data_IF_270995243083
#
_entry.id   IF_270995243083
#
_cell.length_a   1.000
_cell.length_b   1.000
_cell.length_c   1.000
_cell.angle_alpha   90.00
_cell.angle_beta   90.00
_cell.angle_gamma   90.00
#
_symmetry.space_group_name_H-M   'P 1'
#
loop_
_entity.id
_entity.type
_entity.pdbx_description
1 polymer ?
#
# COMPACT_ATOMS: atom_id res chain seq x y z
N UNK A 1 11.66 -22.27 7.07
CA UNK A 1 11.08 -22.36 8.11
C UNK A 1 11.01 -23.64 8.58
N UNK A 2 11.73 -23.98 10.12
CA UNK A 2 12.53 -25.12 10.71
C UNK A 2 11.25 -25.86 10.82
N UNK A 3 11.23 -26.83 10.97
CA UNK A 3 10.31 -28.05 11.55
C UNK A 3 10.15 -28.19 12.69
N UNK A 4 8.88 -27.58 14.06
CA UNK A 4 8.67 -27.31 14.87
C UNK A 4 9.11 -29.27 15.71
N UNK A 5 9.60 -29.25 17.15
CA UNK A 5 9.83 -30.05 17.84
C UNK A 5 8.74 -30.72 17.74
N UNK A 6 8.47 -31.88 17.92
CA UNK A 6 7.27 -33.33 18.10
C UNK A 6 6.51 -32.66 19.32
N UNK A 7 5.53 -32.21 19.69
CA UNK A 7 4.61 -31.85 21.07
C UNK A 7 4.81 -30.50 21.89
N UNK A 8 5.12 -29.35 21.03
CA UNK A 8 5.18 -28.34 21.63
C UNK A 8 4.41 -27.13 20.14
N UNK A 9 3.56 -27.64 19.29
CA UNK A 9 3.21 -26.74 18.19
C UNK A 9 1.66 -26.35 18.44
N UNK A 10 2.09 -25.34 19.42
CA UNK A 10 0.71 -24.55 19.64
C UNK A 10 -0.36 -23.97 18.90
N UNK A 11 -1.34 -23.06 18.91
CA UNK A 11 -1.98 -22.22 18.35
C UNK A 11 -1.54 -20.66 18.07
N UNK A 12 -0.30 -20.49 19.03
CA UNK A 12 0.43 -19.13 18.83
C UNK A 12 1.72 -19.55 17.70
N UNK A 13 1.78 -20.43 17.60
CA UNK A 13 2.71 -20.63 17.02
C UNK A 13 2.10 -21.07 15.20
N UNK A 14 1.17 -21.16 15.56
CA UNK A 14 0.48 -21.41 13.76
C UNK A 14 -0.14 -20.11 13.38
N UNK A 15 -0.62 -19.25 13.86
CA UNK A 15 -0.76 -17.89 14.40
C UNK A 15 0.86 -17.16 13.83
N UNK A 16 1.71 -17.13 14.03
CA UNK A 16 2.96 -16.38 14.36
C UNK A 16 4.03 -17.13 12.79
N UNK A 17 3.21 -18.21 12.02
CA UNK A 17 3.86 -19.16 10.86
C UNK A 17 3.02 -18.28 10.15
N UNK A 18 1.37 -18.08 10.45
CA UNK A 18 0.86 -17.29 9.17
C UNK A 18 0.85 -15.92 8.54
N UNK A 19 1.59 -15.24 10.26
CA UNK A 19 2.07 -13.95 9.90
C UNK A 19 3.35 -14.16 9.56
N UNK A 20 4.04 -14.79 9.45
CA UNK A 20 5.44 -14.59 8.95
C UNK A 20 5.71 -15.01 7.16
N UNK A 21 4.05 -16.08 6.63
CA UNK A 21 3.54 -16.23 5.35
C UNK A 21 3.15 -14.94 5.07
N UNK A 22 3.04 -14.26 5.44
CA UNK A 22 2.00 -13.18 5.05
C UNK A 22 3.38 -11.73 4.78
N UNK A 23 4.19 -12.06 6.18
CA UNK A 23 5.68 -11.00 5.66
C UNK A 23 6.39 -11.66 4.17
N UNK A 24 6.53 -12.72 3.99
CA UNK A 24 6.96 -13.60 3.02
C UNK A 24 6.29 -13.00 1.73
N UNK A 25 4.84 -12.63 1.65
CA UNK A 25 4.78 -12.60 0.51
C UNK A 25 4.42 -10.89 0.00
N UNK A 26 5.11 -10.47 0.92
CA UNK A 26 5.44 -8.75 0.78
C UNK A 26 4.55 -8.03 1.23
N UNK A 27 3.91 -8.34 3.03
CA UNK A 27 2.76 -8.07 3.62
C UNK A 27 1.51 -7.33 3.20
N UNK A 28 0.76 -8.10 2.51
CA UNK A 28 -0.41 -7.62 1.52
C UNK A 28 -1.47 -7.19 2.85
N UNK A 29 -2.03 -6.08 2.56
CA UNK A 29 -3.17 -5.75 3.34
C UNK A 29 -3.98 -7.03 3.45
N UNK A 30 -4.68 -6.56 4.61
CA UNK A 30 -5.88 -7.62 5.05
C UNK A 30 -6.99 -7.50 4.02
N UNK A 31 -7.65 -6.47 3.61
CA UNK A 31 -8.71 -5.89 2.02
C UNK A 31 -8.37 -6.62 1.34
N UNK A 32 -6.57 -6.74 0.78
CA UNK A 32 -6.44 -7.59 -0.75
C UNK A 32 -6.45 -8.93 -0.28
N UNK A 33 -5.75 -9.69 0.56
CA UNK A 33 -6.03 -10.88 1.42
C UNK A 33 -7.34 -11.58 1.17
N UNK A 34 -8.39 -10.58 1.46
CA UNK A 34 -9.94 -10.92 1.83
C UNK A 34 -10.51 -10.94 0.16
N UNK A 35 -10.01 -9.84 -0.53
CA UNK A 35 -10.54 -9.86 -2.52
C UNK A 35 -10.43 -10.77 -3.05
N UNK A 36 -8.96 -11.38 -3.04
CA UNK A 36 -8.44 -12.40 -3.57
C UNK A 36 -8.61 -13.47 -2.87
N UNK A 37 -8.89 -13.72 -1.82
CA UNK A 37 -9.44 -14.83 -1.26
C UNK A 37 -10.93 -15.85 -1.76
N UNK A 38 -11.44 -15.30 -2.54
CA UNK A 38 -12.25 -15.41 -3.45
C UNK A 38 -12.46 -16.43 -4.77
N UNK A 39 -11.32 -15.86 -5.21
CA UNK A 39 -10.74 -16.44 -6.48
C UNK A 39 -10.09 -17.94 -6.74
N UNK A 40 -9.27 -17.83 -5.24
CA UNK A 40 -8.76 -19.06 -4.74
C UNK A 40 -9.50 -20.04 -3.95
N UNK A 41 -10.59 -19.75 -3.04
CA UNK A 41 -11.54 -20.74 -2.83
C UNK A 41 -12.99 -21.04 -3.44
N UNK A 42 -13.04 -20.67 -4.81
CA UNK A 42 -13.66 -20.97 -6.29
C UNK A 42 -12.43 -22.04 -6.28
N UNK A 43 -11.72 -22.16 -6.74
CA UNK A 43 -10.61 -22.84 -7.61
C UNK A 43 -10.34 -23.82 -6.43
N UNK A 44 -10.33 -24.08 -5.32
CA UNK A 44 -9.96 -25.25 -4.30
C UNK A 44 -11.33 -25.46 -4.32
N UNK A 45 -12.31 -25.37 -4.22
CA UNK A 45 -14.09 -25.61 -4.03
C UNK A 45 -13.90 -26.73 -5.45
N UNK A 46 -13.73 -26.24 -6.94
CA UNK A 46 -13.20 -27.20 -7.98
C UNK A 46 -12.69 -28.21 -7.63
N UNK A 47 -11.70 -28.34 -6.28
CA UNK A 47 -10.78 -29.50 -6.25
C UNK A 47 -11.44 -30.25 -5.10
N UNK A 48 -12.39 -30.38 -4.97
CA UNK A 48 -13.40 -31.02 -3.89
C UNK A 48 -13.31 -30.43 -2.66
N UNK A 49 -12.72 -29.23 -2.39
CA UNK A 49 -12.54 -28.65 -0.97
C UNK A 49 -14.25 -28.15 -1.03
N UNK A 50 -15.05 -29.11 -0.29
CA UNK A 50 -16.38 -28.44 -0.51
C UNK A 50 -17.07 -27.58 1.14
N UNK A 51 -15.87 -26.86 1.78
CA UNK A 51 -16.24 -26.01 2.72
C UNK A 51 -15.30 -24.85 2.44
N UNK A 52 -14.44 -24.34 1.24
CA UNK A 52 -13.55 -23.32 0.74
C UNK A 52 -14.71 -22.26 0.72
N UNK A 53 -14.28 -21.24 1.54
CA UNK A 53 -15.06 -20.05 1.35
C UNK A 53 -14.25 -18.77 1.54
N UNK A 54 -14.92 -17.79 0.88
CA UNK A 54 -14.34 -16.25 0.89
C UNK A 54 -13.84 -16.18 2.29
N UNK A 55 -12.43 -15.78 2.92
CA UNK A 55 -11.95 -15.07 3.96
C UNK A 55 -12.83 -13.84 4.04
N UNK A 56 -14.07 -13.48 5.43
CA UNK A 56 -14.28 -12.17 6.17
C UNK A 56 -13.15 -11.61 6.23
N UNK A 57 -13.05 -10.02 6.73
CA UNK A 57 -12.10 -9.28 7.18
C UNK A 57 -12.06 -9.19 8.14
N UNK A 58 -13.46 -9.27 9.22
CA UNK A 58 -13.51 -9.22 10.59
C UNK A 58 -12.87 -11.17 10.98
N UNK A 59 -12.86 -12.58 10.38
CA UNK A 59 -12.03 -13.57 10.58
C UNK A 59 -10.80 -13.50 10.66
N UNK A 60 -10.62 -12.95 9.23
CA UNK A 60 -9.09 -12.56 9.42
C UNK A 60 -8.38 -11.64 10.12
N UNK A 61 -8.86 -10.59 10.47
CA UNK A 61 -8.31 -9.78 11.96
C UNK A 61 -8.13 -10.57 13.14
N UNK A 62 -9.41 -11.30 13.57
CA UNK A 62 -9.40 -11.66 15.05
C UNK A 62 -8.32 -13.03 14.97
N UNK A 63 -8.29 -14.03 13.75
CA UNK A 63 -7.19 -14.83 13.84
C UNK A 63 -5.79 -14.46 14.08
N UNK A 64 -5.36 -13.35 13.17
CA UNK A 64 -4.31 -13.06 12.96
C UNK A 64 -3.84 -12.36 14.09
N UNK A 65 -4.75 -11.67 15.17
CA UNK A 65 -4.44 -10.93 16.65
C UNK A 65 -4.61 -11.77 17.71
N UNK A 66 -4.78 -13.35 17.08
CA UNK A 66 -4.63 -14.51 18.62
C UNK A 66 -6.23 -14.40 19.20
N UNK A 67 -7.26 -13.57 19.18
CA UNK A 67 -8.26 -13.27 19.40
C UNK A 67 -9.18 -14.51 19.70
N UNK A 68 -8.70 -15.52 18.62
CA UNK A 68 -9.72 -16.68 18.21
C UNK A 68 -8.85 -17.52 19.58
N UNK A 69 -9.90 -18.29 20.22
CA UNK A 69 -9.35 -19.15 21.04
C UNK A 69 -8.98 -21.08 20.04
N UNK A 70 -9.81 -21.06 19.75
CA UNK A 70 -9.73 -22.41 18.76
C UNK A 70 -9.13 -22.18 17.31
N UNK A 71 -8.29 -23.26 16.83
CA UNK A 71 -7.95 -23.05 15.62
C UNK A 71 -8.86 -23.36 14.21
N UNK A 72 -8.31 -21.92 13.36
CA UNK A 72 -8.72 -22.04 12.09
C UNK A 72 -9.57 -23.45 11.22
N UNK A 73 -10.66 -23.53 10.73
CA UNK A 73 -11.00 -24.54 10.42
C UNK A 73 -9.75 -25.08 9.06
N UNK A 74 -9.38 -26.17 9.20
CA UNK A 74 -8.71 -26.31 7.64
C UNK A 74 -8.46 -25.80 6.23
N UNK A 75 -10.13 -25.85 5.66
CA UNK A 75 -10.93 -25.25 4.30
C UNK A 75 -10.07 -23.24 4.42
N UNK A 76 -10.54 -22.85 5.74
CA UNK A 76 -10.05 -21.56 5.88
C UNK A 76 -8.68 -21.29 6.16
N UNK A 77 -7.74 -22.24 6.79
CA UNK A 77 -6.16 -22.18 6.57
C UNK A 77 -5.74 -22.23 5.30
N UNK A 78 -6.11 -23.29 4.62
CA UNK A 78 -5.61 -23.34 3.49
C UNK A 78 -6.06 -22.15 2.35
N UNK A 79 -7.29 -22.33 2.55
CA UNK A 79 -7.50 -20.39 0.97
C UNK A 79 -6.74 -19.55 1.86
N UNK A 80 -6.73 -19.08 2.74
CA UNK A 80 -5.52 -18.06 3.63
C UNK A 80 -3.65 -18.38 3.01
N UNK A 81 -3.34 -19.40 2.95
CA UNK A 81 -2.24 -19.84 2.79
C UNK A 81 -2.02 -19.66 1.22
N UNK A 82 -2.70 -20.13 0.56
CA UNK A 82 -2.98 -20.45 -0.83
C UNK A 82 -3.14 -18.66 -1.79
N UNK A 83 -3.94 -17.68 -0.92
CA UNK A 83 -4.29 -16.70 -1.04
C UNK A 83 -2.84 -15.72 -0.72
N UNK A 84 -2.03 -15.81 0.22
CA UNK A 84 -0.96 -15.14 -0.12
C UNK A 84 0.03 -15.48 -0.71
N UNK A 85 0.52 -16.91 -0.95
CA UNK A 85 1.50 -17.56 -1.94
C UNK A 85 1.13 -16.76 -3.03
N UNK A 86 -0.02 -16.78 -3.79
CA UNK A 86 -0.74 -16.25 -5.41
C UNK A 86 -0.53 -15.03 -5.83
N UNK A 87 -0.32 -14.34 -3.92
CA UNK A 87 0.21 -13.07 -4.27
C UNK A 87 1.23 -12.34 -4.23
N UNK A 88 2.20 -13.59 -3.69
CA UNK A 88 3.87 -13.65 -3.56
C UNK A 88 4.48 -14.10 -5.42
N UNK A 89 3.39 -14.85 -5.48
CA UNK A 89 3.75 -15.30 -7.32
C UNK A 89 3.50 -14.32 -8.07
N UNK A 90 2.69 -12.99 -7.81
CA UNK A 90 1.96 -12.11 -8.53
C UNK A 90 3.61 -10.67 -8.15
N UNK A 91 4.44 -10.95 -7.36
CA UNK A 91 4.90 -10.00 -6.71
C UNK A 91 6.73 -10.53 -7.29
N UNK A 92 7.46 -9.96 -8.20
CA UNK A 92 8.96 -9.96 -8.65
C UNK A 92 9.62 -10.36 -7.14
N UNK A 93 10.05 -11.61 -7.63
CA UNK A 93 11.56 -11.97 -6.43
C UNK A 93 10.86 -12.22 -5.30
N UNK A 94 9.56 -12.40 -4.82
CA UNK A 94 8.96 -13.00 -3.51
C UNK A 94 8.52 -14.60 -3.69
N UNK A 95 9.09 -15.28 -4.55
CA UNK A 95 9.37 -16.95 -4.76
C UNK A 95 9.59 -17.47 -3.29
N UNK A 96 8.68 -18.27 -2.95
CA UNK A 96 9.38 -19.21 -2.51
C UNK A 96 10.31 -20.81 -2.33
N UNK A 97 9.90 -21.10 -3.53
CA UNK A 97 10.21 -22.01 -4.46
C UNK A 97 9.58 -22.83 -4.65
N UNK A 98 8.96 -23.36 -3.17
CA UNK A 98 8.27 -24.11 -2.78
C UNK A 98 6.83 -24.36 -3.45
N UNK A 99 7.01 -26.17 -3.88
CA UNK A 99 5.67 -26.16 -4.92
C UNK A 99 4.24 -25.69 -4.33
N UNK A 100 2.96 -26.23 -5.13
CA UNK A 100 1.71 -25.72 -4.03
C UNK A 100 1.27 -27.04 -3.40
N UNK A 101 1.66 -28.95 -3.49
CA UNK A 101 1.45 -29.41 -3.30
C UNK A 101 2.31 -29.68 -1.66
N UNK A 102 3.98 -29.20 -2.05
CA UNK A 102 4.36 -29.44 -0.96
C UNK A 102 4.75 -28.72 0.71
N UNK A 103 3.86 -27.28 -0.05
CA UNK A 103 2.83 -26.30 0.83
C UNK A 103 1.56 -26.85 1.82
N UNK A 104 0.62 -27.02 1.17
CA UNK A 104 -0.29 -27.82 1.30
C UNK A 104 -0.07 -28.60 2.45
N UNK A 105 1.04 -29.97 2.26
CA UNK A 105 1.22 -30.62 3.32
C UNK A 105 1.97 -30.28 4.38
N UNK A 106 2.90 -29.35 3.81
CA UNK A 106 3.79 -28.39 5.60
C UNK A 106 2.22 -27.84 6.28
N UNK A 107 1.14 -26.91 5.53
CA UNK A 107 0.57 -26.22 6.25
C UNK A 107 -0.76 -27.73 7.12
N UNK A 108 -0.48 -28.71 6.60
CA UNK A 108 -1.73 -29.75 7.14
C UNK A 108 -1.34 -30.51 8.10
N UNK A 109 0.54 -30.18 8.23
CA UNK A 109 0.72 -30.94 9.48
C UNK A 109 0.85 -29.94 10.51
N UNK A 110 1.40 -29.12 10.07
CA UNK A 110 0.99 -27.54 11.07
C UNK A 110 0.12 -28.25 11.87
N UNK A 111 -1.07 -27.49 10.83
CA UNK A 111 -2.70 -27.50 11.35
C UNK A 111 -3.27 -28.73 11.85
N UNK A 112 -2.90 -30.27 11.81
CA UNK A 112 -3.17 -31.32 12.80
C UNK A 112 -2.23 -31.63 14.10
N UNK A 113 -0.79 -30.67 14.20
CA UNK A 113 -0.49 -30.55 15.40
C UNK A 113 -0.70 -29.35 16.10
N UNK A 114 -1.52 -28.66 16.11
CA UNK A 114 -1.78 -27.69 16.91
C UNK A 114 -3.39 -28.69 17.37
N UNK A 115 -4.14 -29.47 16.26
CA UNK A 115 -5.37 -30.04 16.48
C UNK A 115 -5.17 -31.65 17.93
N UNK A 116 -3.82 -31.82 17.34
CA UNK A 116 -3.49 -32.84 18.59
C UNK A 116 -3.25 -32.64 19.87
N UNK A 117 -2.45 -31.24 19.93
CA UNK A 117 -2.16 -30.70 21.24
C UNK A 117 -3.65 -30.17 22.08
N UNK A 118 -4.96 -29.76 21.26
CA UNK A 118 -6.02 -29.15 21.83
C UNK A 118 -7.08 -30.84 22.06
N UNK A 119 -6.91 -32.10 21.76
CA UNK A 119 -7.39 -32.46 21.79
C UNK A 119 -6.24 -33.67 23.22
N UNK A 120 -6.46 -33.20 24.46
CA UNK A 120 -5.57 -33.82 25.50
C UNK A 120 -6.17 -35.02 25.60
N UNK A 121 -4.97 -36.65 25.14
CA UNK A 121 -5.31 -38.03 25.05
C UNK A 121 -6.75 -37.99 25.96
N UNK A 122 -7.72 -39.29 25.66
CA UNK A 122 -8.96 -39.22 26.52
C UNK A 122 -8.25 -39.45 28.27
N UNK A 123 -8.82 -38.62 28.90
CA UNK A 123 -8.32 -38.64 30.53
C UNK A 123 -8.69 -40.27 30.54
N UNK A 124 -7.62 -40.91 30.86
CA UNK A 124 -7.67 -42.67 30.96
C UNK A 124 -9.19 -42.79 31.93
N UNK A 125 -10.17 -42.88 31.51
CA UNK A 125 -11.60 -42.97 32.26
C UNK A 125 -11.23 -43.46 33.46
N UNK A 126 -11.74 -43.15 34.52
CA UNK A 126 -11.56 -43.33 36.06
C UNK A 126 -12.29 -44.92 36.11
N UNK A 127 -11.11 -45.97 36.34
CA UNK A 127 -11.05 -47.45 36.55
C UNK A 127 -12.50 -47.51 36.80
N UNK A 128 -13.32 -48.24 35.80
CA UNK A 128 -14.57 -48.25 36.73
C UNK A 128 -14.78 -48.88 37.97
N UNK A 129 -14.57 -48.24 39.34
CA UNK A 129 -15.14 -49.10 40.34
C UNK A 129 -16.44 -50.30 40.44
N UNK A 130 -16.36 -51.31 40.49
CA UNK A 130 -17.39 -51.89 40.40
C UNK A 130 -18.36 -51.02 41.46
N UNK A 131 -19.76 -50.70 40.94
CA UNK A 131 -20.59 -50.21 41.60
C UNK A 131 -21.00 -51.34 42.59
N UNK A 132 -21.37 -51.21 44.14
CA UNK A 132 -21.77 -52.41 44.84
C UNK A 132 -23.37 -52.71 44.46
N UNK A 133 -23.55 -54.05 44.43
CA UNK A 133 -25.16 -54.13 43.90
C UNK A 133 -26.03 -53.28 45.19
N UNK A 134 -27.00 -52.35 44.84
CA UNK A 134 -28.08 -51.95 45.71
C UNK A 134 -29.24 -51.76 44.82
N UNK A 135 -29.98 -52.45 45.12
CA UNK A 135 -31.47 -52.50 46.07
C UNK A 135 -32.52 -51.99 45.16
N UNK A 136 -33.41 -52.58 44.58
CA UNK A 136 -34.47 -52.11 43.63
C UNK A 136 -34.89 -50.98 44.29
N UNK A 137 -35.22 -49.92 43.41
CA UNK A 137 -36.16 -48.80 43.54
C UNK A 137 -37.33 -48.62 42.65
N UNK A 138 -38.35 -48.21 42.78
CA UNK A 138 -39.84 -48.54 42.38
C UNK A 138 -40.07 -47.47 41.93
N UNK A 139 -40.41 -47.27 40.41
CA UNK A 139 -41.10 -46.40 39.42
C UNK A 139 -42.29 -45.79 40.11
N UNK A 140 -42.62 -44.20 40.13
CA UNK A 140 -43.41 -43.69 40.19
C UNK A 140 -44.20 -43.85 38.85
N UNK A 141 -45.55 -44.03 39.39
CA UNK A 141 -46.69 -43.33 37.88
C UNK A 141 -47.44 -42.04 37.44
N UNK A 142 -47.61 -41.99 36.26
CA UNK A 142 -48.12 -40.08 35.17
C UNK A 142 -47.61 -39.67 34.93
N UNK A 143 -47.47 -39.60 33.33
CA UNK A 143 -47.84 -38.32 32.84
C UNK A 143 -47.96 -38.75 31.78
N UNK A 144 -48.98 -37.90 30.82
CA UNK A 144 -49.63 -38.11 29.70
C UNK A 144 -49.28 -37.92 28.59
N UNK A 145 -49.52 -38.58 27.10
CA UNK A 145 -49.08 -38.87 26.06
C UNK A 145 -49.79 -37.13 25.53
N UNK A 146 -48.52 -36.66 24.75
CA UNK A 146 -48.97 -35.60 24.09
C UNK A 146 -48.62 -35.36 22.88
N UNK A 147 -49.81 -35.49 21.68
CA UNK A 147 -49.91 -35.57 20.15
C UNK A 147 -48.88 -34.86 19.66
N UNK A 148 -48.08 -35.06 18.16
CA UNK A 148 -48.52 -35.02 16.78
C UNK A 148 -47.82 -33.22 16.37
N UNK A 149 -47.41 -33.37 15.57
CA UNK A 149 -47.05 -32.50 14.36
C UNK A 149 -46.05 -33.03 13.27
N UNK A 150 -46.92 -32.85 12.52
CA UNK A 150 -46.34 -32.82 10.85
C UNK A 150 -46.30 -31.36 10.06
N UNK A 151 -45.10 -30.91 10.04
CA UNK A 151 -45.23 -29.80 9.39
C UNK A 151 -44.00 -29.97 8.13
N UNK A 152 -45.27 -30.00 7.06
CA UNK A 152 -44.36 -29.48 5.43
C UNK A 152 -43.32 -28.92 4.86
N UNK A 153 -42.88 -30.30 3.89
CA UNK A 153 -42.10 -29.96 3.27
C UNK A 153 -42.87 -28.87 1.73
N UNK A 154 -42.54 -27.69 1.75
CA UNK A 154 -42.39 -27.03 0.66
C UNK A 154 -41.69 -26.64 -0.50
N UNK A 155 -42.46 -27.66 -1.95
CA UNK A 155 -41.87 -28.21 -2.86
C UNK A 155 -41.47 -26.45 -3.57
N UNK A 156 -40.52 -26.14 -4.27
CA UNK A 156 -40.60 -24.87 -4.77
C UNK A 156 -39.66 -24.93 -6.29
N UNK A 157 -40.95 -25.35 -7.39
CA UNK A 157 -40.47 -24.94 -8.73
C UNK A 157 -40.02 -23.47 -8.76
N UNK A 158 -38.76 -23.32 -9.78
CA UNK A 158 -38.35 -22.32 -10.18
C UNK A 158 -38.21 -22.82 -11.48
N UNK A 159 -39.01 -22.37 -12.51
CA UNK A 159 -39.38 -22.41 -14.00
C UNK A 159 -37.83 -21.71 -14.68
N UNK A 160 -37.29 -22.69 -15.67
CA UNK A 160 -36.44 -21.93 -16.69
C UNK A 160 -36.99 -21.31 -17.85
N UNK A 161 -35.96 -20.19 -18.71
CA UNK A 161 -36.35 -19.93 -19.99
C UNK A 161 -35.69 -20.19 -20.80
N UNK A 162 -35.35 -21.09 -21.78
CA UNK A 162 -34.83 -21.11 -22.99
C UNK A 162 -34.92 -19.33 -23.65
N UNK A 163 -33.36 -18.83 -24.33
CA UNK A 163 -33.44 -18.45 -25.07
C UNK A 163 -32.21 -18.16 -26.13
N UNK A 164 -32.28 -19.38 -27.22
CA UNK A 164 -31.13 -18.96 -28.16
C UNK A 164 -31.56 -17.85 -29.19
N UNK A 165 -30.43 -17.63 -29.58
CA UNK A 165 -30.35 -16.74 -30.85
C UNK A 165 -28.80 -16.42 -30.98
N UNK A 166 -28.41 -16.82 -32.06
CA UNK A 166 -26.87 -16.33 -33.16
C UNK A 166 -26.85 -14.95 -33.43
N UNK A 167 -25.10 -14.94 -33.70
CA UNK A 167 -24.89 -14.57 -34.68
C UNK A 167 -23.27 -14.15 -34.71
N UNK A 168 -22.63 -14.16 -36.01
CA UNK A 168 -21.19 -14.79 -36.32
C UNK A 168 -20.49 -13.10 -36.49
N UNK A 169 -19.22 -13.29 -36.40
CA UNK A 169 -18.04 -12.09 -36.70
C UNK A 169 -18.50 -11.44 -38.30
N UNK A 170 -17.19 -10.92 -38.91
CA UNK A 170 -15.54 -11.34 -38.54
C UNK A 170 -14.62 -10.08 -38.59
N UNK A 171 -13.68 -9.52 -39.48
CA UNK A 171 -12.48 -9.47 -38.76
C UNK A 171 -11.64 -8.70 -39.36
N UNK A 172 -10.42 -8.38 -38.45
CA UNK A 172 -9.03 -7.87 -39.53
C UNK A 172 -8.29 -6.28 -39.11
N UNK A 173 -7.22 -6.30 -38.58
CA UNK A 173 -6.22 -5.09 -38.60
C UNK A 173 -5.49 -4.94 -37.70
N UNK A 174 -3.94 -5.90 -38.31
CA UNK A 174 -2.85 -4.85 -39.16
C UNK A 174 -2.39 -4.29 -37.64
N UNK A 175 -0.69 -4.93 -37.28
CA UNK A 175 0.70 -4.09 -36.71
C UNK A 175 1.32 -3.24 -37.05
N UNK A 176 1.76 -2.44 -36.40
CA UNK A 176 2.87 -1.73 -37.40
C UNK A 176 4.26 -2.48 -36.49
N UNK A 177 5.35 -1.84 -37.50
CA UNK A 177 6.67 -2.58 -37.22
C UNK A 177 7.59 -1.74 -36.23
N UNK A 178 8.44 -2.34 -35.63
CA UNK A 178 9.67 -1.74 -34.68
C UNK A 178 10.20 -0.81 -34.63
N UNK A 179 10.66 0.28 -33.93
CA UNK A 179 11.58 1.76 -34.15
C UNK A 179 11.34 1.64 -33.08
N UNK A 180 12.69 1.67 -32.65
CA UNK A 180 13.63 2.43 -31.24
C UNK A 180 13.59 3.11 -30.53
N UNK A 181 13.54 2.11 -29.58
CA UNK A 181 13.42 2.32 -28.21
C UNK A 181 14.69 2.14 -27.33
N UNK A 182 15.54 3.28 -26.68
CA UNK A 182 16.63 3.23 -26.12
C UNK A 182 16.18 2.92 -24.55
N UNK A 183 16.85 1.63 -24.52
CA UNK A 183 17.23 0.56 -23.15
C UNK A 183 16.99 1.67 -21.88
N UNK A 184 16.04 2.22 -20.92
CA UNK A 184 16.05 2.24 -19.29
C UNK A 184 15.52 1.19 -19.19
N UNK A 185 16.54 -0.18 -18.77
CA UNK A 185 15.39 -0.90 -18.10
C UNK A 185 15.21 -0.66 -16.59
N UNK A 186 13.97 -0.57 -16.15
CA UNK A 186 13.32 0.08 -15.26
C UNK A 186 12.73 -1.15 -14.39
N UNK A 187 13.07 -1.08 -13.02
CA UNK A 187 12.45 -2.28 -12.44
C UNK A 187 10.91 -2.11 -12.28
N UNK A 188 10.21 -3.21 -12.92
CA UNK A 188 8.94 -3.24 -13.11
C UNK A 188 8.43 -3.06 -12.13
N UNK A 189 7.78 -2.03 -10.78
CA UNK A 189 7.06 -2.53 -10.58
C UNK A 189 5.44 -2.47 -11.05
N UNK A 190 5.44 -4.11 -11.18
CA UNK A 190 3.76 -4.61 -11.95
C UNK A 190 3.01 -3.92 -11.87
N UNK A 191 2.20 -2.82 -12.51
CA UNK A 191 0.81 -2.32 -12.60
C UNK A 191 -0.12 -3.49 -13.16
N UNK A 192 -1.23 -3.71 -12.10
CA UNK A 192 -1.81 -4.68 -12.05
C UNK A 192 -3.15 -4.21 -13.00
N UNK A 193 -3.17 -4.61 -14.15
CA UNK A 193 -4.32 -4.35 -14.94
C UNK A 193 -6.14 -4.84 -14.17
N UNK A 194 -6.41 -3.74 -13.98
CA UNK A 194 -7.80 -4.19 -12.86
C UNK A 194 -9.01 -5.28 -14.06
N UNK A 195 -8.91 -6.31 -13.73
CA UNK A 195 -10.15 -7.64 -14.17
C UNK A 195 -11.08 -7.68 -13.71
N UNK A 196 -11.96 -6.65 -13.93
CA UNK A 196 -14.05 -7.42 -14.17
C UNK A 196 -14.83 -6.06 -14.35
N UNK A 197 -14.85 -5.80 -16.07
CA UNK A 197 -16.49 -5.79 -16.25
C UNK A 197 -16.09 -3.88 -16.38
N UNK A 198 -15.70 -3.01 -15.33
CA UNK A 198 -15.77 -1.81 -15.50
C UNK A 198 -14.58 -1.06 -16.56
N UNK A 199 -14.79 -0.35 -17.27
CA UNK A 199 -14.08 0.38 -18.46
C UNK A 199 -13.33 0.89 -17.19
N UNK A 200 -12.31 0.99 -17.08
CA UNK A 200 -11.24 2.19 -16.28
C UNK A 200 -11.49 3.56 -16.83
N UNK A 201 -12.01 4.39 -15.66
CA UNK A 201 -11.81 5.72 -16.49
C UNK A 201 -10.32 6.27 -16.86
N UNK A 202 -10.23 6.83 -17.83
CA UNK A 202 -8.95 7.61 -18.45
C UNK A 202 -8.30 8.01 -17.23
N UNK A 203 -8.98 8.63 -15.90
CA UNK A 203 -8.21 9.28 -15.27
C UNK A 203 -7.69 8.10 -14.03
N UNK A 204 -8.72 6.99 -14.01
CA UNK A 204 -7.49 5.36 -12.91
C UNK A 204 -6.75 5.60 -13.69
N UNK A 205 -6.79 5.27 -15.38
CA UNK A 205 -5.66 4.59 -15.99
C UNK A 205 -4.01 4.65 -15.74
N UNK A 206 -4.21 6.76 -15.97
CA UNK A 206 -3.25 7.75 -15.61
C UNK A 206 -2.51 7.49 -14.19
N UNK A 207 -3.36 7.62 -13.46
CA UNK A 207 -3.12 7.66 -11.73
C UNK A 207 -2.48 6.59 -11.43
N UNK A 208 -2.84 5.22 -12.16
CA UNK A 208 -2.51 3.63 -11.69
C UNK A 208 -1.34 3.79 -12.18
N UNK A 209 -0.70 3.97 -13.79
CA UNK A 209 0.32 4.09 -14.58
C UNK A 209 1.29 5.19 -13.76
N UNK A 210 0.91 6.15 -13.10
CA UNK A 210 1.84 7.67 -12.78
C UNK A 210 2.37 7.06 -11.14
N UNK A 211 1.24 7.00 -10.26
CA UNK A 211 1.25 6.77 -8.81
C UNK A 211 1.08 5.04 -8.23
N UNK A 212 0.88 3.83 -9.24
CA UNK A 212 0.33 2.92 -8.94
C UNK A 212 -0.96 2.63 -8.28
N UNK A 213 -0.80 1.74 -7.12
CA UNK A 213 -2.03 1.28 -6.48
C UNK A 213 -1.99 2.89 -5.45
N UNK A 214 -1.43 3.47 -5.02
CA UNK A 214 -1.24 4.73 -4.20
C UNK A 214 -2.31 5.61 -4.58
N UNK A 215 -2.06 6.09 -5.98
CA UNK A 215 -2.57 6.77 -6.98
C UNK A 215 -4.43 6.25 -7.00
N UNK A 216 -4.47 5.04 -6.93
CA UNK A 216 -5.89 4.55 -6.96
C UNK A 216 -6.82 4.56 -5.59
N UNK A 217 -5.75 4.51 -4.75
CA UNK A 217 -6.74 4.31 -3.41
C UNK A 217 -6.89 5.48 -2.87
N UNK A 218 -5.95 6.66 -3.05
CA UNK A 218 -6.51 8.24 -3.20
C UNK A 218 -7.81 8.61 -3.94
N UNK A 219 -7.72 8.00 -5.36
CA UNK A 219 -8.87 8.48 -6.06
C UNK A 219 -10.14 7.93 -6.15
N UNK A 220 -10.19 7.24 -5.35
CA UNK A 220 -11.39 6.37 -4.51
C UNK A 220 -11.74 7.01 -3.36
N UNK A 221 -10.79 7.54 -2.34
CA UNK A 221 -10.84 8.24 -1.09
C UNK A 221 -11.47 9.08 -1.52
N UNK A 222 -11.09 10.11 -2.52
CA UNK A 222 -11.73 11.67 -3.18
C UNK A 222 -12.65 11.39 -3.86
N UNK A 223 -13.23 10.71 -4.44
CA UNK A 223 -14.39 10.42 -5.13
C UNK A 223 -15.57 9.29 -4.65
N UNK A 224 -14.84 8.51 -3.88
CA UNK A 224 -16.40 7.63 -2.99
C UNK A 224 -16.27 8.29 -2.01
N UNK A 225 -15.20 8.76 -0.82
CA UNK A 225 -15.05 8.67 0.32
C UNK A 225 -15.46 9.96 0.70
N UNK A 226 -14.97 10.94 -0.69
CA UNK A 226 -15.04 12.57 -0.07
C UNK A 226 -13.88 12.90 0.95
N UNK A 227 -12.53 12.17 0.88
CA UNK A 227 -11.68 12.43 1.88
C UNK A 227 -11.06 13.79 1.22
N UNK A 228 -10.78 14.81 2.03
CA UNK A 228 -10.50 16.25 1.66
C UNK A 228 -8.80 16.08 1.65
N UNK A 229 -8.43 15.00 2.60
CA UNK A 229 -7.14 14.73 2.73
C UNK A 229 -6.40 14.19 1.43
N UNK A 230 -7.30 12.79 0.96
CA UNK A 230 -6.91 12.23 -0.56
C UNK A 230 -6.90 12.96 -1.93
N UNK A 231 -8.24 14.14 -1.75
CA UNK A 231 -8.26 15.47 -2.90
C UNK A 231 -6.95 16.24 -2.87
N UNK A 232 -6.51 16.76 -1.85
CA UNK A 232 -5.18 17.20 -1.33
C UNK A 232 -4.02 16.69 -1.83
N UNK A 233 -3.75 15.22 -1.43
CA UNK A 233 -2.59 14.62 -2.52
C UNK A 233 -2.34 14.05 -3.91
N UNK A 234 -3.98 13.87 -4.55
CA UNK A 234 -4.09 13.54 -5.83
C UNK A 234 -3.64 15.37 -6.42
N UNK A 235 -4.25 16.04 -6.11
CA UNK A 235 -4.02 17.74 -6.61
C UNK A 235 -2.61 17.74 -6.55
N UNK A 236 -1.69 17.65 -5.12
CA UNK A 236 -0.35 18.36 -5.31
C UNK A 236 0.45 17.29 -6.61
N UNK A 237 0.15 15.92 -6.73
CA UNK A 237 0.88 14.99 -7.27
C UNK A 237 0.49 15.37 -8.77
N UNK A 238 -0.85 15.85 -8.87
CA UNK A 238 -0.78 16.52 -10.52
C UNK A 238 0.17 17.68 -11.10
N UNK A 239 -0.46 18.54 -10.04
CA UNK A 239 0.96 19.75 -10.43
C UNK A 239 1.84 19.80 -10.28
N UNK A 240 3.06 18.28 -9.48
CA UNK A 240 4.54 18.13 -9.80
C UNK A 240 4.08 18.02 -10.91
N UNK A 241 3.53 16.43 -11.46
CA UNK A 241 3.56 15.84 -13.15
C UNK A 241 2.99 17.19 -13.89
N UNK A 242 3.24 18.36 -13.60
CA UNK A 242 2.70 19.14 -14.62
C UNK A 242 1.34 19.47 -14.79
N UNK A 243 0.18 18.37 -14.37
CA UNK A 243 -1.60 18.54 -14.60
C UNK A 243 -1.72 20.19 -13.89
N UNK A 244 -1.13 20.81 -14.06
CA UNK A 244 -1.51 21.99 -12.93
C UNK A 244 -3.29 22.40 -13.05
N UNK A 245 -3.45 23.05 -13.74
CA UNK A 245 -5.19 22.57 -13.73
C UNK A 245 -6.25 21.85 -13.01
N UNK A 246 -5.87 20.77 -13.53
CA UNK A 246 -6.50 19.39 -12.64
C UNK A 246 -5.99 19.23 -11.32
N UNK A 247 -4.85 19.36 -10.79
CA UNK A 247 -4.37 19.42 -9.53
C UNK A 247 -5.41 20.53 -8.81
N UNK A 248 -5.32 21.57 -9.18
CA UNK A 248 -5.74 22.55 -8.63
C UNK A 248 -7.21 22.26 -8.35
N UNK A 249 -8.15 21.91 -9.57
CA UNK A 249 -9.16 21.73 -9.33
C UNK A 249 -9.49 20.31 -8.45
N UNK A 250 -8.81 20.02 -7.65
CA UNK A 250 -8.77 18.49 -6.90
C UNK A 250 -8.31 19.30 -5.70
N UNK A 251 -7.18 20.35 -5.59
CA UNK A 251 -7.15 21.01 -4.03
C UNK A 251 -8.87 22.44 -3.79
N UNK A 252 -9.14 22.71 -4.92
CA UNK A 252 -10.47 23.29 -4.53
C UNK A 252 -11.21 22.25 -4.08
N UNK A 253 -11.17 21.07 -4.51
CA UNK A 253 -12.17 20.26 -4.07
C UNK A 253 -12.21 19.54 -2.79
N UNK A 254 -10.79 19.55 -2.00
CA UNK A 254 -10.66 19.34 -0.89
C UNK A 254 -10.83 20.41 0.00
N UNK A 255 -10.80 21.90 -0.43
CA UNK A 255 -11.28 22.74 0.36
C UNK A 255 -12.63 22.96 0.25
N UNK A 256 -13.41 22.77 -0.38
CA UNK A 256 -14.80 22.26 -0.44
C UNK A 256 -15.83 21.71 0.89
N UNK A 257 -14.84 20.19 0.28
CA UNK A 257 -15.03 18.92 1.08
C UNK A 257 -14.63 18.86 2.91
N UNK A 258 -14.12 20.29 2.85
CA UNK A 258 -13.88 19.69 4.48
C UNK A 258 -12.37 20.84 4.86
N UNK A 259 -12.36 21.74 4.09
CA UNK A 259 -11.63 22.60 4.34
C UNK A 259 -10.20 22.15 4.45
N UNK A 260 -9.60 21.55 3.59
CA UNK A 260 -7.96 20.89 3.90
C UNK A 260 -7.01 22.10 4.47
N UNK A 261 -6.22 22.40 5.22
CA UNK A 261 -5.87 23.61 6.03
C UNK A 261 -4.64 24.09 4.49
N UNK A 262 -3.73 22.62 4.17
CA UNK A 262 -2.86 23.03 3.63
C UNK A 262 -3.15 23.60 2.19
N UNK A 263 -4.49 23.06 1.43
CA UNK A 263 -5.24 22.85 0.37
C UNK A 263 -5.29 24.75 -0.19
N UNK A 264 -5.59 25.42 0.58
CA UNK A 264 -5.62 27.30 0.33
C UNK A 264 -4.05 27.70 0.08
N UNK A 265 -3.18 27.15 0.84
CA UNK A 265 -1.64 27.96 0.83
C UNK A 265 -1.32 27.07 -0.33
N UNK A 266 -1.29 26.28 -1.17
CA UNK A 266 -0.83 26.29 -2.04
C UNK A 266 -1.51 26.64 -3.46
N UNK A 267 -3.10 27.11 -3.44
CA UNK A 267 -3.80 27.46 -3.75
C UNK A 267 -3.48 28.52 -4.15
N UNK A 268 -3.13 29.38 -3.39
CA UNK A 268 -2.83 30.85 -3.03
C UNK A 268 -1.37 31.60 -3.55
N UNK A 269 -0.54 31.03 -3.53
CA UNK A 269 1.13 30.86 -3.60
C UNK A 269 1.25 30.46 -4.99
N UNK A 270 0.41 29.57 -5.41
CA UNK A 270 0.26 28.66 -6.66
C UNK A 270 2.08 28.64 -7.86
N UNK A 271 2.53 28.34 -6.53
CA UNK A 271 3.80 28.06 -6.97
C UNK A 271 4.51 26.76 -6.63
N UNK A 272 4.66 25.98 -8.02
CA UNK A 272 5.32 24.74 -7.41
C UNK A 272 6.55 24.51 -6.64
N UNK A 273 7.07 25.54 -5.90
CA UNK A 273 7.91 25.34 -4.67
C UNK A 273 7.02 24.88 -3.33
N UNK A 274 5.84 25.66 -3.43
CA UNK A 274 4.81 25.19 -2.44
C UNK A 274 4.59 23.42 -2.11
N UNK A 275 4.25 23.41 -3.60
CA UNK A 275 4.12 21.81 -3.67
C UNK A 275 4.89 21.23 -3.60
N UNK A 276 6.14 21.22 -3.73
CA UNK A 276 7.72 20.61 -3.71
C UNK A 276 7.27 20.15 -2.32
N UNK A 277 7.79 21.17 -1.62
CA UNK A 277 8.11 20.77 0.14
C UNK A 277 6.80 20.24 0.91
N UNK A 278 6.01 20.28 -0.05
CA UNK A 278 4.52 19.64 0.71
C UNK A 278 4.44 18.19 0.89
N UNK A 279 5.07 18.00 -0.89
CA UNK A 279 5.52 16.64 -1.29
C UNK A 279 6.43 16.16 -0.79
N UNK A 280 7.39 16.57 -0.20
CA UNK A 280 8.06 16.19 0.94
C UNK A 280 8.04 15.91 2.21
N UNK A 281 7.72 16.95 2.67
CA UNK A 281 6.80 16.49 4.12
C UNK A 281 5.68 14.98 3.91
N UNK A 282 4.65 15.10 2.89
CA UNK A 282 4.46 13.87 2.85
C UNK A 282 5.32 12.39 2.58
N UNK A 283 6.14 12.32 2.10
CA UNK A 283 7.46 11.36 2.06
C UNK A 283 7.56 10.99 3.50
N UNK A 284 7.72 12.50 4.22
CA UNK A 284 8.40 12.07 6.03
C UNK A 284 7.53 11.10 6.56
N UNK A 285 6.18 11.78 6.60
CA UNK A 285 5.06 11.53 7.16
C UNK A 285 4.64 10.05 6.51
N UNK A 286 4.58 9.96 5.28
CA UNK A 286 4.78 8.09 5.16
C UNK A 286 5.75 7.35 5.58
N UNK A 287 7.12 8.15 5.37
CA UNK A 287 8.34 7.45 5.86
C UNK A 287 8.04 7.06 7.67
N UNK A 288 7.61 7.58 8.28
CA UNK A 288 7.74 7.58 9.74
C UNK A 288 6.27 6.57 9.93
N UNK A 289 5.59 6.45 8.97
CA UNK A 289 4.31 5.40 9.14
C UNK A 289 4.74 4.16 8.63
N UNK A 290 5.91 3.65 8.48
CA UNK A 290 6.62 2.58 8.04
C UNK A 290 6.29 2.34 6.42
N UNK A 291 5.37 2.79 5.58
CA UNK A 291 5.00 3.10 4.34
C UNK A 291 5.88 3.31 3.31
N UNK A 292 7.17 2.55 2.98
CA UNK A 292 8.27 3.22 2.43
C UNK A 292 7.82 3.31 0.80
N UNK A 293 6.86 2.62 0.23
CA UNK A 293 6.46 2.38 -0.97
C UNK A 293 5.39 3.83 -1.23
N UNK A 294 5.04 4.04 -0.34
CA UNK A 294 4.38 5.69 -0.71
C UNK A 294 5.10 7.04 -0.29
N UNK A 295 5.85 6.76 0.89
CA UNK A 295 6.80 7.34 0.80
C UNK A 295 7.96 7.85 -0.25
N UNK A 296 8.26 6.79 -1.26
CA UNK A 296 8.93 6.95 -2.52
C UNK A 296 8.19 7.69 -3.69
N UNK A 297 6.68 7.49 -3.71
CA UNK A 297 5.88 8.46 -4.40
C UNK A 297 6.52 9.66 -4.29
N UNK A 298 6.24 10.48 -3.32
CA UNK A 298 6.30 11.41 -2.98
C UNK A 298 7.69 12.03 -3.06
N UNK A 299 9.00 11.44 -2.37
CA UNK A 299 9.98 11.78 -2.85
C UNK A 299 10.51 11.49 -4.02
N UNK A 300 10.20 10.98 -5.29
CA UNK A 300 10.51 11.05 -6.48
C UNK A 300 9.84 12.37 -7.21
N UNK A 301 9.02 12.63 -7.07
CA UNK A 301 8.07 13.92 -7.33
C UNK A 301 9.00 15.33 -6.97
N UNK A 302 9.44 15.44 -5.79
CA UNK A 302 10.21 16.24 -5.10
C UNK A 302 11.47 16.23 -5.56
N UNK A 303 12.08 15.09 -5.75
CA UNK A 303 13.29 15.12 -5.98
C UNK A 303 13.51 15.59 -7.39
N UNK A 304 12.73 14.93 -8.23
CA UNK A 304 12.63 15.41 -9.32
C UNK A 304 12.70 17.13 -9.87
N UNK A 305 11.44 17.49 -9.18
CA UNK A 305 11.44 19.19 -9.59
C UNK A 305 12.85 19.66 -8.32
N UNK A 306 13.77 19.33 -7.92
CA UNK A 306 15.18 20.31 -7.23
C UNK A 306 15.03 19.93 -5.85
N UNK A 307 14.47 19.05 -5.12
CA UNK A 307 14.37 19.09 -3.84
C UNK A 307 15.42 17.82 -3.15
N UNK A 308 16.71 18.47 -2.97
CA UNK A 308 18.02 17.86 -2.44
C UNK A 308 18.03 16.66 -1.52
N UNK A 309 16.84 17.00 -0.32
CA UNK A 309 16.51 16.17 0.85
C UNK A 309 15.70 14.81 -0.05
N UNK A 310 15.16 15.48 -0.88
CA UNK A 310 14.00 14.40 -0.80
C UNK A 310 14.81 13.02 -1.79
N UNK A 311 16.06 13.74 -2.70
CA UNK A 311 16.86 12.60 -3.56
C UNK A 311 17.94 11.78 -2.58
N UNK A 312 18.23 12.30 -1.86
CA UNK A 312 18.93 11.72 -0.36
C UNK A 312 17.95 10.67 0.01
N UNK A 313 16.92 11.08 0.32
CA UNK A 313 15.81 10.20 0.93
C UNK A 313 15.33 8.69 0.50
N UNK A 314 15.03 9.02 -1.12
CA UNK A 314 14.95 8.28 -2.28
C UNK A 314 15.86 7.63 -2.00
N UNK A 315 17.38 7.79 -2.09
CA UNK A 315 18.47 6.81 -2.12
C UNK A 315 18.65 5.59 -1.34
N UNK A 316 18.64 6.58 0.51
CA UNK A 316 18.23 5.65 1.42
C UNK A 316 17.56 4.38 1.67
N UNK A 317 16.28 4.91 1.18
CA UNK A 317 15.00 3.86 0.91
C UNK A 317 15.45 3.00 -0.75
N UNK A 318 16.15 2.78 -1.24
CA UNK A 318 16.62 2.28 -2.32
C UNK A 318 17.66 0.88 -2.04
N UNK A 319 18.60 1.37 -1.01
CA UNK A 319 19.71 0.59 -0.28
C UNK A 319 18.91 0.10 0.20
N UNK A 320 18.09 0.26 1.49
CA UNK A 320 17.01 -0.53 2.07
C UNK A 320 16.69 -1.60 1.37
N UNK A 321 15.89 -0.94 -0.23
CA UNK A 321 14.84 -2.07 -0.55
C UNK A 321 16.70 -3.78 -1.38
N UNK A 322 17.73 -3.07 -1.51
CA UNK A 322 19.28 -3.68 -2.01
C UNK A 322 19.21 -2.88 -3.40
N UNK A 323 18.22 -2.08 -4.26
CA UNK A 323 19.02 -1.65 -5.39
C UNK A 323 19.92 -0.55 -5.04
N UNK A 324 20.85 -1.10 -4.70
CA UNK A 324 22.47 -0.38 -4.47
C UNK A 324 22.60 1.17 -6.12
N UNK A 325 21.89 0.30 -7.46
CA UNK A 325 21.94 1.08 -8.12
C UNK A 325 21.42 2.48 -8.70
N UNK A 326 20.16 2.18 -8.50
CA UNK A 326 19.05 2.90 -8.13
C UNK A 326 19.78 4.09 -7.13
N UNK A 327 19.89 3.79 -5.58
CA UNK A 327 20.40 4.40 -4.33
C UNK A 327 21.56 5.19 -5.33
N UNK A 328 22.57 4.77 -5.98
CA UNK A 328 23.89 5.23 -6.64
C UNK A 328 23.13 6.52 -7.63
N UNK A 329 22.44 6.15 -8.08
CA UNK A 329 21.89 7.16 -9.17
C UNK A 329 21.09 8.49 -8.65
N UNK A 330 20.22 8.53 -7.59
CA UNK A 330 19.75 9.50 -6.23
C UNK A 330 20.70 10.07 -6.11
N UNK A 331 22.25 9.63 -5.55
CA UNK A 331 22.76 10.12 -4.61
C UNK A 331 23.86 11.52 -5.44
N UNK A 332 23.89 10.71 -6.55
CA UNK A 332 24.50 11.35 -8.12
C UNK A 332 23.92 12.68 -8.00
N UNK A 333 21.82 12.70 -8.67
CA UNK A 333 21.17 13.20 -8.51
C UNK A 333 21.37 14.17 -7.83
N UNK A 334 21.71 13.91 -6.42
CA UNK A 334 21.37 15.32 -4.82
C UNK A 334 22.93 16.14 -5.45
N UNK A 335 23.71 15.80 -5.33
CA UNK A 335 25.11 16.36 -5.80
C UNK A 335 24.98 17.43 -6.84
N UNK A 336 24.72 16.65 -8.09
CA UNK A 336 24.31 17.30 -9.27
C UNK A 336 23.18 18.66 -8.95
N UNK A 337 22.05 18.57 -7.92
CA UNK A 337 20.90 19.64 -7.61
C UNK A 337 21.82 20.60 -6.60
N UNK A 338 23.10 20.16 -5.97
CA UNK A 338 23.55 20.62 -4.92
C UNK A 338 24.97 21.95 -5.31
N UNK A 339 25.47 21.56 -6.17
CA UNK A 339 26.49 22.16 -7.17
C UNK A 339 25.90 22.73 -7.77
N UNK A 340 24.05 22.72 -8.65
CA UNK A 340 23.52 23.61 -9.28
C UNK A 340 23.15 24.85 -8.40
N UNK A 341 23.20 24.68 -7.08
CA UNK A 341 22.70 25.95 -5.97
C UNK A 341 24.54 26.43 -5.42
N UNK A 342 24.86 26.09 -5.58
CA UNK A 342 26.07 26.54 -5.08
C UNK A 342 26.73 27.63 -6.32
N UNK A 343 26.53 27.64 -7.91
CA UNK A 343 26.88 27.83 -8.55
C UNK A 343 25.67 29.10 -8.92
N UNK A 344 24.59 29.56 -8.96
CA UNK A 344 23.70 30.06 -8.50
C UNK A 344 23.80 31.25 -7.84
N UNK A 345 24.39 31.08 -6.56
CA UNK A 345 24.83 31.51 -5.27
C UNK A 345 26.15 32.54 -5.70
N UNK A 346 26.90 31.92 -6.76
CA UNK A 346 28.22 32.21 -6.49
C UNK A 346 28.33 33.68 -7.73
N UNK A 347 27.43 33.23 -8.48
CA UNK A 347 26.84 34.03 -9.85
C UNK A 347 26.50 35.22 -9.48
N UNK A 348 25.74 35.53 -8.32
CA UNK A 348 24.53 36.64 -7.58
C UNK A 348 25.23 37.28 -7.10
N UNK A 349 26.82 37.14 -6.59
CA UNK A 349 27.39 38.11 -5.99
C UNK A 349 28.00 39.24 -7.05
N UNK A 350 28.06 40.47 -6.87
CA UNK A 350 28.39 41.55 -7.57
C UNK A 350 29.97 41.54 -7.55
N UNK A 351 30.66 41.48 -8.54
CA UNK A 351 32.10 41.84 -8.71
C UNK A 351 32.21 43.62 -7.98
N UNK A 352 32.09 43.93 -7.02
CA UNK A 352 32.08 44.94 -6.31
C UNK A 352 33.76 44.74 -5.90
N UNK A 353 34.61 45.04 -7.20
CA UNK A 353 36.42 45.57 -6.76
C UNK A 353 36.72 45.44 -7.82
N UNK A 354 35.95 47.28 -8.00
CA UNK A 354 36.30 48.18 -9.28
C UNK A 354 37.68 48.81 -8.45
N UNK A 355 38.59 48.29 -8.51
CA UNK A 355 39.83 49.36 -8.22
C UNK A 355 40.23 50.67 -8.16
N UNK A 356 40.14 51.14 -7.49
CA UNK A 356 40.09 53.13 -7.05
C UNK A 356 40.94 53.50 -8.12
N UNK A 357 41.07 53.61 -9.09
CA UNK A 357 41.70 54.70 -10.32
C UNK A 357 42.41 55.50 -9.61
N UNK A 358 43.78 55.24 -8.84
CA UNK A 358 44.78 56.42 -8.52
C UNK A 358 44.88 57.57 -9.97
N UNK A 359 44.72 58.65 -9.68
CA UNK A 359 44.64 59.86 -9.72
C UNK A 359 45.56 60.85 -9.19
N UNK A 360 47.25 60.79 -9.65
CA UNK A 360 47.84 61.47 -8.43
C UNK A 360 47.58 63.46 -9.15
N UNK A 361 48.13 63.98 -7.20
CA UNK A 361 47.70 65.14 -7.01
C UNK A 361 48.58 66.55 -7.74
N UNK A 362 48.01 67.08 -7.83
CA UNK A 362 49.33 68.64 -8.67
C UNK A 362 49.56 69.30 -6.95
N UNK A 363 50.67 69.61 -7.61
CA UNK A 363 51.54 70.59 -6.35
C UNK A 363 51.05 72.06 -6.75
N UNK A 364 50.15 73.02 -6.14
CA UNK A 364 51.05 74.30 -5.89
C UNK A 364 51.17 75.18 -4.97
N UNK A 365 51.75 75.37 -4.01
CA UNK A 365 51.56 76.51 -3.19
C UNK A 365 51.06 77.81 -3.08
N UNK A 366 50.57 78.59 -2.65
CA UNK A 366 50.71 79.71 -2.15
C UNK A 366 50.05 80.24 -0.64
N UNK A 367 50.59 80.73 0.61
CA UNK A 367 50.14 81.94 1.25
C UNK A 367 48.96 82.72 0.67
N UNK A 368 48.00 82.83 1.28
CA UNK A 368 47.69 83.96 2.23
C UNK A 368 46.64 84.15 3.43
N UNK A 369 46.66 84.73 4.76
CA UNK A 369 45.59 84.79 5.25
C UNK A 369 44.82 86.16 5.02
N UNK A 370 43.99 86.82 6.03
CA UNK A 370 42.80 86.87 6.11
C UNK A 370 42.02 88.22 5.47
N UNK A 371 41.14 88.91 5.88
CA UNK A 371 39.64 88.66 6.48
C UNK A 371 38.57 89.55 6.22
N UNK A 372 37.59 88.83 7.37
CA UNK A 372 36.63 90.16 7.75
C UNK A 372 34.97 90.51 6.69
N UNK A 373 33.70 90.41 7.34
CA UNK A 373 33.25 91.33 7.08
C UNK A 373 31.58 90.07 7.08
N UNK A 374 31.39 90.16 8.45
CA UNK A 374 29.81 90.41 8.70
C UNK A 374 29.19 91.86 8.39
N UNK A 375 27.79 92.26 7.94
CA UNK A 375 26.95 91.84 8.25
C UNK A 375 25.36 91.53 7.84
N UNK A 376 24.24 91.45 8.74
CA UNK A 376 23.19 91.74 8.47
C UNK A 376 21.94 91.63 8.16
N UNK A 377 20.68 91.16 8.17
CA UNK A 377 19.68 91.78 8.04
C UNK A 377 18.31 91.19 6.63
N UNK A 378 17.53 90.65 7.00
CA UNK A 378 16.32 90.35 6.08
C UNK A 378 15.38 89.60 6.67
#
# INVERSE_FOLDING_TARGET
MSDPPAGQYTLDHLIQDMQELRRASGQPSMRTVVRDSARVADAYSRQGYKDAAQLSLTALADTLAGRRKNPPRWSWLIVYVQTCREIARRSPGLHDGMSDEEAVALWRKRHDAVHAAEDPPPKASPRWSPRPPNGSAVPPPGAPAGTGREGHAQDRLITRPDDARRRSGPPGGSSPPPGTATSAQWIGFETRPPSAAGTMTLTQERLATAYGAHGLDLLDAAETRREPDASYRIGLLLILDGHRHEGLAWLMQAEYDGRHPLATGIIELDTPAAAIEQAFALGEFSATGHDLITATVYYRRAAKHGHLSAAYRLAEIYDLFGDHTAAKRWRAWASELERGRTTLSAERLPLSSSPAEVTPAPIDDPSSTPPGGLPVLG
#
